data_IF_587424253969
#
_entry.id   IF_587424253969
#
_cell.length_a   1.000
_cell.length_b   1.000
_cell.length_c   1.000
_cell.angle_alpha   90.00
_cell.angle_beta   90.00
_cell.angle_gamma   90.00
#
_symmetry.space_group_name_H-M   'P 1'
#
loop_
_entity.id
_entity.type
_entity.pdbx_description
1 polymer ?
#
# COMPACT_ATOMS: atom_id res chain seq x y z
N UNK A 1 -35.48 2.53 -7.30
CA UNK A 1 -35.40 3.16 -8.67
C UNK A 1 -33.18 1.82 -8.46
N UNK A 2 -32.87 1.32 -10.05
CA UNK A 2 -31.64 1.20 -9.82
C UNK A 2 -30.53 2.39 -9.83
N UNK A 3 -30.27 3.15 -9.18
CA UNK A 3 -28.60 4.03 -8.99
C UNK A 3 -27.88 2.57 -10.17
N UNK A 4 -27.38 2.35 -11.36
CA UNK A 4 -25.97 1.88 -11.70
C UNK A 4 -25.03 3.20 -11.40
N UNK A 5 -24.83 3.10 -10.43
CA UNK A 5 -23.19 3.60 -10.17
C UNK A 5 -22.43 3.10 -11.24
N UNK A 6 -22.55 2.18 -12.13
CA UNK A 6 -21.64 1.86 -13.25
C UNK A 6 -21.18 3.58 -13.82
N UNK A 7 -21.12 4.38 -13.31
CA UNK A 7 -20.64 5.82 -14.03
C UNK A 7 -19.52 4.87 -14.62
N UNK A 8 -19.33 5.73 -16.09
CA UNK A 8 -18.11 5.44 -16.66
C UNK A 8 -16.87 5.43 -16.36
N UNK A 9 -16.79 4.30 -16.07
CA UNK A 9 -14.85 4.38 -15.44
C UNK A 9 -14.29 5.43 -16.40
N UNK A 10 -14.36 6.45 -15.93
CA UNK A 10 -12.77 7.58 -16.37
C UNK A 10 -11.62 6.44 -17.82
N UNK A 11 -11.92 7.08 -19.04
CA UNK A 11 -11.01 5.99 -19.44
C UNK A 11 -9.52 5.39 -19.12
N UNK A 12 -9.27 4.26 -18.56
CA UNK A 12 -8.53 4.63 -17.76
C UNK A 12 -7.06 4.66 -18.63
N UNK A 13 -7.22 4.50 -19.50
CA UNK A 13 -6.09 4.47 -20.65
C UNK A 13 -5.96 6.29 -20.83
N UNK A 14 -6.52 7.26 -20.49
CA UNK A 14 -6.11 8.39 -20.66
C UNK A 14 -5.57 9.20 -19.17
N UNK A 15 -6.23 8.60 -18.09
CA UNK A 15 -5.84 9.11 -16.76
C UNK A 15 -4.63 8.93 -16.74
N UNK A 16 -4.09 7.41 -17.08
CA UNK A 16 -2.83 6.62 -17.03
C UNK A 16 -1.67 7.39 -18.11
N UNK A 17 -1.88 8.16 -19.47
CA UNK A 17 -1.34 8.39 -20.20
C UNK A 17 -0.42 10.11 -19.50
N UNK A 18 -1.96 10.68 -19.28
CA UNK A 18 -1.50 12.02 -18.52
C UNK A 18 -0.49 11.82 -17.58
N UNK A 19 -0.87 11.00 -16.34
CA UNK A 19 -0.56 10.52 -15.67
C UNK A 19 1.49 10.16 -15.75
N UNK A 20 1.18 9.38 -16.67
CA UNK A 20 2.67 8.52 -16.93
C UNK A 20 3.68 10.32 -17.89
N UNK A 21 3.07 10.97 -18.67
CA UNK A 21 3.81 12.23 -18.66
C UNK A 21 4.11 13.05 -17.74
N UNK A 22 3.94 12.93 -16.21
CA UNK A 22 3.64 13.78 -15.44
C UNK A 22 5.25 13.40 -14.69
N UNK A 23 6.03 14.97 -14.38
CA UNK A 23 7.69 14.37 -13.72
C UNK A 23 6.92 14.21 -12.28
N UNK A 24 7.90 13.47 -11.70
CA UNK A 24 7.78 12.67 -10.08
C UNK A 24 8.19 13.84 -9.32
N UNK A 25 7.42 14.19 -8.40
CA UNK A 25 7.93 15.21 -7.41
C UNK A 25 9.76 14.92 -6.92
N UNK A 26 10.34 16.13 -7.02
CA UNK A 26 11.53 15.72 -5.64
C UNK A 26 11.88 16.71 -5.30
N UNK A 27 11.37 18.24 -5.16
CA UNK A 27 11.35 19.15 -4.06
C UNK A 27 10.10 18.87 -3.32
N UNK A 28 10.58 19.58 -1.96
CA UNK A 28 9.80 19.48 -0.64
C UNK A 28 10.03 21.17 -0.44
N UNK A 29 8.73 21.44 0.75
CA UNK A 29 9.04 22.93 1.27
C UNK A 29 9.54 22.32 2.78
N UNK A 30 10.41 22.24 3.57
CA UNK A 30 10.71 21.85 4.94
C UNK A 30 9.79 22.18 5.92
N UNK A 31 9.34 23.62 5.63
CA UNK A 31 8.28 23.96 7.24
C UNK A 31 7.10 24.21 6.40
N UNK A 32 6.76 23.31 6.05
CA UNK A 32 5.31 23.46 5.25
C UNK A 32 4.26 22.94 6.47
N UNK A 33 3.30 23.85 6.96
CA UNK A 33 2.71 23.69 8.30
C UNK A 33 1.45 23.04 7.81
N UNK A 34 1.30 21.50 8.86
CA UNK A 34 0.19 20.31 8.28
C UNK A 34 0.07 19.59 9.52
N UNK A 35 -1.14 19.50 10.00
CA UNK A 35 -1.58 18.50 10.67
C UNK A 35 -1.59 17.34 10.06
N UNK A 36 -1.39 16.27 10.91
CA UNK A 36 -1.32 14.85 10.28
C UNK A 36 -1.91 14.32 11.17
N UNK A 37 -3.43 13.49 10.85
CA UNK A 37 -4.09 12.81 11.97
C UNK A 37 -3.99 11.50 11.78
N UNK A 38 -4.42 10.55 12.46
CA UNK A 38 -4.37 8.87 11.68
C UNK A 38 -5.29 8.74 11.11
N UNK A 39 -4.88 8.33 9.46
CA UNK A 39 -6.04 8.19 8.49
C UNK A 39 -6.07 9.05 7.65
N UNK A 40 -5.38 9.95 7.67
CA UNK A 40 -5.33 11.17 6.88
C UNK A 40 -5.28 10.61 4.99
N UNK A 41 -4.64 9.68 5.02
CA UNK A 41 -4.48 9.08 3.57
C UNK A 41 -5.76 8.23 2.82
N UNK A 42 -6.08 8.19 4.14
CA UNK A 42 -7.26 6.83 3.44
C UNK A 42 -8.67 7.43 2.30
N UNK A 43 -8.32 8.94 2.50
CA UNK A 43 -9.75 9.26 1.55
C UNK A 43 -9.00 9.43 0.11
N UNK A 44 -8.13 9.71 -0.18
CA UNK A 44 -6.32 9.97 -1.15
C UNK A 44 -6.69 8.61 -1.47
N UNK A 45 -7.06 7.28 -0.95
CA UNK A 45 -6.93 6.00 -1.29
C UNK A 45 -8.16 5.60 -2.27
N UNK A 46 -9.13 5.85 -1.38
CA UNK A 46 -10.33 5.60 -1.81
C UNK A 46 -10.98 6.65 -2.87
N UNK A 47 -10.52 7.60 -3.15
CA UNK A 47 -10.93 8.32 -4.14
C UNK A 47 -9.74 8.19 -5.42
N UNK A 48 -8.55 7.56 -5.21
CA UNK A 48 -7.51 6.90 -6.50
C UNK A 48 -8.54 5.65 -6.81
N UNK A 49 -8.90 4.48 -6.20
CA UNK A 49 -9.69 3.31 -6.10
C UNK A 49 -11.15 3.66 -7.08
N UNK A 50 -11.56 4.44 -6.25
CA UNK A 50 -13.01 4.80 -7.38
C UNK A 50 -12.83 5.23 -8.28
N UNK A 51 -11.44 5.71 -8.80
CA UNK A 51 -10.87 5.95 -10.01
C UNK A 51 -10.90 4.53 -11.06
N UNK A 52 -10.18 3.61 -10.61
CA UNK A 52 -9.57 2.62 -11.12
C UNK A 52 -10.05 1.67 -11.09
N UNK A 53 -10.58 0.91 -9.80
CA UNK A 53 -10.85 -0.47 -10.11
C UNK A 53 -12.27 -0.61 -8.86
N UNK A 54 -12.86 0.32 -7.78
CA UNK A 54 -14.15 0.45 -7.20
C UNK A 54 -13.86 -0.53 -5.92
N UNK A 55 -12.96 -1.14 -5.21
CA UNK A 55 -13.31 -2.12 -4.28
C UNK A 55 -12.88 -1.91 -3.28
N UNK A 56 -12.71 -0.36 -2.86
CA UNK A 56 -12.90 0.51 -1.71
C UNK A 56 -14.67 0.33 -1.67
N UNK A 57 -15.29 0.83 -2.66
CA UNK A 57 -16.30 1.40 -2.75
C UNK A 57 -16.91 -0.51 -2.39
N UNK A 58 -16.65 -1.23 -3.35
CA UNK A 58 -17.34 -2.34 -2.83
C UNK A 58 -17.13 -3.21 -1.47
N UNK A 59 -16.08 -2.95 -0.51
CA UNK A 59 -16.15 -3.00 0.40
C UNK A 59 -17.14 -2.31 1.53
N UNK A 60 -16.78 -0.92 1.21
CA UNK A 60 -18.16 -0.25 1.49
C UNK A 60 -19.61 -0.71 1.77
N UNK A 61 -19.91 -0.98 0.80
CA UNK A 61 -21.19 -1.99 0.48
C UNK A 61 -21.58 -3.01 1.06
N UNK A 62 -20.67 -3.76 1.37
CA UNK A 62 -20.41 -4.62 2.18
C UNK A 62 -20.86 -4.84 3.48
N UNK A 63 -19.91 -3.70 4.18
CA UNK A 63 -20.00 -2.99 5.67
C UNK A 63 -21.44 -3.13 6.07
N UNK A 64 -22.49 -2.69 4.90
CA UNK A 64 -23.69 -2.53 5.07
C UNK A 64 -24.90 -3.46 4.83
N UNK A 65 -25.57 -3.58 6.33
CA UNK A 65 -26.62 -4.44 6.53
C UNK A 65 -27.93 -4.58 6.73
N UNK A 66 -28.97 -4.42 5.60
CA UNK A 66 -29.98 -4.22 5.60
C UNK A 66 -30.90 -4.97 7.00
N UNK A 67 -31.63 -3.68 7.48
CA UNK A 67 -31.64 -4.09 9.19
C UNK A 67 -32.63 -5.37 9.24
N UNK A 68 -33.51 -5.17 8.33
CA UNK A 68 -34.05 -6.72 8.24
C UNK A 68 -33.53 -7.70 7.55
N UNK A 69 -32.12 -7.89 7.35
CA UNK A 69 -31.54 -8.64 7.48
C UNK A 69 -30.36 -9.43 8.23
N UNK A 70 -30.35 -8.43 9.41
CA UNK A 70 -29.46 -8.19 10.19
C UNK A 70 -29.56 -9.83 11.39
N UNK A 71 -30.75 -10.85 11.18
CA UNK A 71 -31.28 -11.89 12.03
C UNK A 71 -30.33 -12.97 11.55
N UNK A 72 -30.05 -12.70 10.18
CA UNK A 72 -29.04 -13.88 9.64
C UNK A 72 -27.77 -13.78 9.66
N UNK A 73 -27.17 -12.79 11.13
CA UNK A 73 -26.15 -12.86 11.10
C UNK A 73 -26.31 -13.39 12.22
N UNK A 74 -26.82 -13.70 12.74
CA UNK A 74 -27.18 -14.62 14.09
C UNK A 74 -27.60 -15.49 14.33
N UNK A 75 -27.36 -16.51 13.03
CA UNK A 75 -27.79 -17.81 12.46
C UNK A 75 -26.76 -18.67 13.52
N UNK A 76 -27.00 -19.87 14.59
CA UNK A 76 -26.28 -20.40 15.02
C UNK A 76 -25.19 -20.87 14.75
N UNK A 77 -26.17 -21.70 13.56
CA UNK A 77 -25.32 -23.00 12.60
C UNK A 77 -24.14 -22.18 11.06
N UNK A 78 -22.94 -22.32 11.70
CA UNK A 78 -22.31 -21.35 10.63
C UNK A 78 -22.13 -21.42 9.29
N UNK A 79 -22.14 -22.79 8.77
CA UNK A 79 -22.59 -23.09 7.19
C UNK A 79 -24.37 -22.42 7.00
N UNK A 80 -25.03 -22.72 7.78
CA UNK A 80 -26.07 -22.18 7.22
C UNK A 80 -26.00 -20.33 7.47
N UNK A 81 -25.69 -19.56 8.64
CA UNK A 81 -24.95 -18.58 8.33
C UNK A 81 -24.19 -18.09 7.13
N UNK A 82 -22.96 -18.52 6.56
CA UNK A 82 -22.30 -18.39 5.02
C UNK A 82 -23.35 -18.37 4.02
N UNK A 83 -24.73 -19.49 4.07
CA UNK A 83 -24.98 -19.84 3.07
C UNK A 83 -25.83 -18.39 3.00
N UNK A 84 -26.68 -18.51 4.19
CA UNK A 84 -27.18 -16.64 4.47
C UNK A 84 -26.89 -15.38 3.67
N UNK A 85 -25.26 -15.14 4.00
CA UNK A 85 -24.17 -14.39 3.79
C UNK A 85 -24.30 -14.27 2.45
N UNK A 86 -24.39 -15.66 1.86
CA UNK A 86 -24.09 -15.70 0.24
C UNK A 86 -25.47 -15.49 -0.74
N UNK A 87 -27.03 -15.98 -0.27
CA UNK A 87 -27.76 -15.36 -1.20
C UNK A 87 -28.43 -14.00 -0.78
N UNK A 88 -28.21 -13.98 0.93
CA UNK A 88 -29.50 -12.72 0.71
C UNK A 88 -28.44 -11.21 1.52
N UNK A 89 -27.35 -11.57 2.01
CA UNK A 89 -26.45 -10.38 2.12
C UNK A 89 -25.54 -10.00 1.25
N UNK A 90 -24.60 -10.80 0.69
CA UNK A 90 -23.67 -9.97 -0.85
C UNK A 90 -24.26 -9.49 -1.71
N UNK A 91 -23.55 -8.72 -1.87
CA UNK A 91 -23.91 -7.88 -4.04
C UNK A 91 -24.03 -9.48 -4.72
N UNK A 92 -24.78 -9.45 -5.35
CA UNK A 92 -24.66 -10.18 -7.01
C UNK A 92 -23.72 -10.01 -7.62
N UNK A 93 -22.97 -8.89 -7.98
CA UNK A 93 -21.77 -8.83 -8.64
C UNK A 93 -20.69 -9.64 -7.89
N UNK A 94 -19.44 -9.52 -8.76
CA UNK A 94 -18.35 -10.38 -8.13
C UNK A 94 -17.53 -9.22 -7.71
N UNK A 95 -16.42 -9.71 -7.08
CA UNK A 95 -15.30 -8.66 -6.82
C UNK A 95 -15.04 -7.96 -7.95
N UNK A 96 -14.75 -6.52 -7.55
CA UNK A 96 -14.23 -6.14 -8.87
C UNK A 96 -12.93 -6.25 -8.87
N UNK A 97 -12.21 -6.80 -10.07
CA UNK A 97 -11.17 -7.40 -10.42
C UNK A 97 -9.83 -6.44 -10.31
N UNK A 98 -8.53 -6.91 -10.11
CA UNK A 98 -7.27 -5.93 -10.59
C UNK A 98 -7.00 -7.30 -11.23
N UNK A 99 -6.52 -6.94 -12.02
CA UNK A 99 -4.73 -7.36 -12.94
C UNK A 99 -3.95 -6.87 -12.03
N UNK A 100 -3.35 -8.32 -11.62
CA UNK A 100 -1.84 -7.06 -11.02
C UNK A 100 -0.88 -7.82 -12.11
N UNK A 101 0.41 -6.69 -12.26
CA UNK A 101 1.09 -6.92 -13.01
C UNK A 101 2.42 -8.03 -13.05
N UNK A 102 2.50 -8.88 -14.33
CA UNK A 102 3.14 -9.99 -14.59
C UNK A 102 4.48 -9.80 -14.28
N UNK A 103 5.23 -8.95 -14.35
CA UNK A 103 6.61 -8.65 -14.37
C UNK A 103 7.45 -8.18 -13.11
N UNK A 104 8.68 -8.45 -12.58
CA UNK A 104 9.08 -7.85 -11.90
C UNK A 104 9.15 -6.30 -11.59
N UNK A 105 9.24 -5.63 -10.56
CA UNK A 105 9.31 -4.46 -10.19
C UNK A 105 10.55 -3.83 -10.30
N UNK A 106 10.66 -2.99 -11.66
CA UNK A 106 11.98 -3.00 -12.27
C UNK A 106 12.25 -0.69 -11.84
N UNK A 107 13.37 -0.54 -11.94
CA UNK A 107 13.59 0.71 -11.90
C UNK A 107 13.34 1.62 -12.97
N UNK A 108 12.55 0.84 -14.03
CA UNK A 108 11.77 1.79 -15.11
C UNK A 108 10.47 2.20 -14.53
N UNK A 109 9.82 1.21 -13.53
CA UNK A 109 8.23 1.83 -12.79
C UNK A 109 8.47 2.60 -12.22
N UNK A 110 7.23 3.88 -12.58
CA UNK A 110 7.22 4.89 -12.01
C UNK A 110 6.91 4.73 -10.21
N UNK A 111 6.11 3.82 -9.97
CA UNK A 111 6.07 3.43 -8.45
C UNK A 111 6.98 3.51 -7.88
N UNK A 112 8.05 2.77 -8.25
CA UNK A 112 9.69 1.95 -7.67
C UNK A 112 10.56 3.28 -7.86
N UNK A 113 10.55 3.98 -9.05
CA UNK A 113 11.05 5.50 -8.79
C UNK A 113 10.61 6.18 -7.52
N UNK A 114 9.58 6.23 -7.88
CA UNK A 114 8.56 7.45 -6.46
C UNK A 114 9.16 6.91 -5.27
N UNK A 115 9.03 5.30 -4.29
CA UNK A 115 9.74 4.87 -3.65
C UNK A 115 11.08 5.36 -3.31
N UNK A 116 12.38 5.38 -4.27
CA UNK A 116 13.15 5.55 -4.42
C UNK A 116 13.58 6.72 -4.22
N UNK A 117 12.94 7.42 -4.82
CA UNK A 117 12.98 9.08 -3.92
C UNK A 117 13.31 9.65 -2.99
N UNK A 118 11.27 9.07 -2.49
CA UNK A 118 10.88 9.21 -1.38
C UNK A 118 12.18 8.62 0.06
N UNK A 119 12.75 7.50 -0.41
CA UNK A 119 13.85 7.00 0.51
C UNK A 119 14.89 7.85 0.83
N UNK A 120 15.28 7.99 -0.48
CA UNK A 120 16.57 9.02 -0.71
C UNK A 120 16.63 10.18 0.20
N UNK A 121 15.35 11.15 0.13
CA UNK A 121 15.33 12.24 0.13
C UNK A 121 14.70 12.29 1.96
N UNK A 122 14.71 11.08 2.19
CA UNK A 122 14.30 11.02 3.78
C UNK A 122 15.80 11.22 4.71
N UNK A 123 16.96 11.36 4.00
CA UNK A 123 17.87 11.72 4.82
C UNK A 123 18.29 12.87 4.92
N UNK A 124 19.04 13.38 6.10
CA UNK A 124 19.64 14.87 6.36
C UNK A 124 20.93 15.06 5.84
N UNK A 125 21.35 16.26 5.42
CA UNK A 125 22.81 16.68 4.72
C UNK A 125 23.56 15.41 5.53
N UNK A 126 24.68 15.14 4.72
CA UNK A 126 25.61 14.16 5.19
C UNK A 126 24.93 13.04 6.12
N UNK A 127 23.75 12.48 6.76
CA UNK A 127 23.01 12.01 7.41
C UNK A 127 23.42 10.38 6.48
N UNK A 128 23.24 9.46 7.74
CA UNK A 128 23.18 7.96 7.34
C UNK A 128 22.47 7.51 8.06
N UNK A 129 21.63 6.53 7.52
CA UNK A 129 21.02 5.75 7.99
C UNK A 129 20.55 4.37 7.20
N UNK A 130 20.45 2.96 7.80
CA UNK A 130 19.96 1.84 6.57
C UNK A 130 18.70 1.97 5.83
N UNK A 131 18.98 1.47 5.25
CA UNK A 131 17.79 1.63 3.93
C UNK A 131 16.49 0.95 4.76
N UNK A 132 16.89 0.06 5.16
CA UNK A 132 16.14 -1.18 5.78
C UNK A 132 15.15 -0.11 7.14
N UNK A 133 15.87 0.52 7.75
CA UNK A 133 15.54 1.90 8.88
C UNK A 133 14.45 2.56 7.91
N UNK A 134 14.45 2.96 6.87
CA UNK A 134 14.06 3.65 6.14
C UNK A 134 12.93 3.28 5.48
N UNK A 135 12.40 1.71 5.33
CA UNK A 135 11.45 1.34 4.46
C UNK A 135 10.53 0.92 5.22
N UNK A 136 11.08 0.36 7.01
CA UNK A 136 10.23 0.28 8.03
C UNK A 136 9.50 1.79 8.37
N UNK A 137 10.14 2.50 8.55
CA UNK A 137 9.20 3.79 9.01
C UNK A 137 8.83 4.64 7.71
N UNK A 138 8.84 4.55 6.56
CA UNK A 138 7.82 3.97 5.43
C UNK A 138 6.34 3.24 5.83
N UNK A 139 6.56 2.16 6.00
CA UNK A 139 5.60 1.09 5.91
C UNK A 139 4.63 1.90 7.11
N UNK A 140 5.14 1.97 8.68
CA UNK A 140 4.92 2.49 9.35
C UNK A 140 4.48 3.82 9.44
N UNK A 141 4.79 4.83 8.64
CA UNK A 141 4.11 6.25 8.09
C UNK A 141 2.96 6.28 7.25
N UNK A 142 2.83 5.13 5.83
CA UNK A 142 1.75 4.56 5.52
C UNK A 142 0.41 3.97 6.35
N UNK A 143 0.69 3.04 7.42
CA UNK A 143 0.15 2.68 8.17
C UNK A 143 -1.17 3.35 8.99
N UNK A 144 -0.14 4.64 9.44
CA UNK A 144 -0.65 5.73 10.19
C UNK A 144 -1.56 6.52 9.25
N UNK A 145 -0.56 6.79 7.96
CA UNK A 145 -1.49 7.12 7.52
C UNK A 145 -3.23 6.59 6.77
N UNK A 146 -3.32 5.25 6.50
CA UNK A 146 -4.27 4.57 6.41
C UNK A 146 -5.20 4.73 7.57
N UNK A 147 -4.69 4.94 9.01
CA UNK A 147 -5.44 4.44 10.04
C UNK A 147 -5.40 3.14 10.80
N UNK A 148 -4.47 2.40 10.38
CA UNK A 148 -5.02 1.16 10.88
C UNK A 148 -5.18 0.84 12.28
N UNK A 149 -5.62 0.03 13.01
CA UNK A 149 -6.10 0.09 14.47
C UNK A 149 -4.98 -0.25 15.61
N UNK A 150 -3.89 -1.07 15.17
CA UNK A 150 -3.42 -1.35 16.10
C UNK A 150 -2.36 -0.37 16.23
N UNK A 151 -2.46 -0.59 18.11
CA UNK A 151 -1.58 0.36 18.67
C UNK A 151 -0.07 1.00 17.95
N UNK A 152 0.59 0.56 17.18
CA UNK A 152 2.04 0.67 16.75
C UNK A 152 1.86 1.63 15.93
N UNK A 153 0.47 2.41 15.19
CA UNK A 153 0.50 2.69 13.96
C UNK A 153 -1.19 3.98 14.80
N UNK A 154 -1.25 4.19 15.49
CA UNK A 154 -1.81 5.32 16.36
C UNK A 154 -1.24 6.45 16.52
N UNK A 155 -0.24 6.80 16.28
CA UNK A 155 0.73 7.89 16.51
C UNK A 155 1.49 7.99 15.47
N UNK A 156 1.85 8.95 15.00
CA UNK A 156 2.94 9.08 14.10
C UNK A 156 4.40 8.75 14.28
N UNK A 157 5.40 7.96 13.56
CA UNK A 157 5.90 7.10 14.02
C UNK A 157 6.98 7.92 14.71
N UNK A 158 7.95 7.60 15.29
CA UNK A 158 9.20 8.77 15.51
C UNK A 158 10.17 8.35 14.06
N UNK A 159 10.41 8.92 14.07
CA UNK A 159 11.65 9.70 12.56
C UNK A 159 13.04 8.86 13.42
N UNK A 160 13.74 8.16 12.19
CA UNK A 160 14.98 7.78 12.58
C UNK A 160 16.12 8.61 12.81
N UNK A 161 17.01 8.23 13.49
CA UNK A 161 18.16 9.13 13.81
C UNK A 161 18.60 9.41 12.01
N UNK A 162 19.19 10.70 12.20
CA UNK A 162 19.58 11.05 10.94
C UNK A 162 18.83 10.99 9.67
N UNK A 163 17.63 11.36 10.11
CA UNK A 163 16.12 11.46 8.93
C UNK A 163 15.31 12.44 9.46
N UNK A 164 16.07 13.66 10.22
CA UNK A 164 14.97 14.95 10.69
C UNK A 164 14.15 15.38 9.31
N UNK A 165 12.57 15.87 9.74
CA UNK A 165 11.85 16.28 9.13
C UNK A 165 11.42 14.63 7.91
N UNK A 166 11.79 13.74 8.12
CA UNK A 166 11.72 12.38 6.87
C UNK A 166 9.94 12.58 6.94
N UNK A 167 9.40 12.60 7.93
CA UNK A 167 7.63 12.77 7.52
C UNK A 167 7.36 13.76 6.58
N UNK A 168 7.61 14.94 6.47
CA UNK A 168 7.33 16.09 5.73
C UNK A 168 8.00 15.70 4.30
N UNK A 169 9.12 15.16 4.09
CA UNK A 169 9.45 14.71 2.92
C UNK A 169 8.47 13.34 1.99
N UNK A 170 8.26 13.43 3.17
CA UNK A 170 7.17 11.66 2.42
C UNK A 170 5.43 12.74 2.40
N UNK A 171 5.19 13.27 2.88
CA UNK A 171 3.99 13.94 2.82
C UNK A 171 3.92 14.76 1.63
N UNK A 172 5.11 15.10 1.03
CA UNK A 172 4.69 16.42 -0.23
C UNK A 172 5.09 15.41 -1.11
N UNK A 173 6.35 14.34 -1.33
CA UNK A 173 6.79 13.34 -2.00
C UNK A 173 6.44 11.95 -2.50
N UNK A 174 5.81 11.60 -1.72
CA UNK A 174 5.05 10.48 -1.69
C UNK A 174 3.38 10.83 -2.69
N UNK A 175 3.50 9.80 -3.32
CA UNK A 175 2.40 9.52 -4.60
C UNK A 175 1.70 8.14 -4.55
N UNK A 176 0.51 7.72 -4.27
CA UNK A 176 -0.65 6.87 -3.92
C UNK A 176 -0.52 6.42 -5.36
N UNK A 177 -1.05 7.55 -6.59
CA UNK A 177 -1.66 6.80 -7.64
C UNK A 177 -0.76 6.27 -8.24
N UNK A 178 0.73 5.59 -8.56
CA UNK A 178 1.39 5.31 -9.16
C UNK A 178 1.55 3.70 -8.96
N UNK A 179 1.38 3.39 -7.48
CA UNK A 179 1.52 2.03 -6.72
C UNK A 179 -0.32 1.43 -7.11
N UNK A 180 -1.32 2.00 -7.22
CA UNK A 180 -3.01 1.75 -7.38
C UNK A 180 -3.05 1.78 -8.75
N UNK A 181 -2.01 2.53 -9.91
CA UNK A 181 -2.50 2.59 -11.34
C UNK A 181 -1.70 1.39 -12.11
N UNK A 182 -0.76 0.49 -11.42
CA UNK A 182 0.38 -0.32 -11.80
C UNK A 182 0.39 -1.26 -10.31
N UNK A 183 -0.75 -2.01 -10.19
CA UNK A 183 -0.70 -2.71 -8.64
C UNK A 183 0.62 -3.70 -9.06
N UNK A 184 1.40 -3.77 -8.14
CA UNK A 184 2.59 -4.97 -7.86
C UNK A 184 2.82 -4.78 -6.91
N UNK A 185 3.79 -6.14 -6.00
CA UNK A 185 4.38 -5.62 -5.05
C UNK A 185 5.70 -5.03 -4.92
N UNK A 186 5.02 -4.06 -4.85
CA UNK A 186 6.63 -2.91 -4.87
C UNK A 186 7.66 -2.99 -3.46
N UNK A 187 6.91 -3.71 -2.54
CA UNK A 187 7.95 -3.38 -1.01
C UNK A 187 8.76 -4.98 -1.30
N UNK A 188 8.03 -6.23 -1.37
CA UNK A 188 8.81 -7.17 -1.45
C UNK A 188 9.83 -7.07 -2.16
N UNK A 189 9.84 -6.51 -3.44
CA UNK A 189 11.61 -6.08 -4.32
C UNK A 189 11.74 -5.29 -3.70
N UNK A 190 11.34 -4.44 -2.89
CA UNK A 190 12.24 -3.14 -2.24
C UNK A 190 12.93 -3.91 -1.19
N UNK A 191 12.08 -4.50 -0.27
CA UNK A 191 13.08 -5.47 1.12
C UNK A 191 14.29 -5.96 0.87
N UNK A 192 13.53 -6.99 -0.70
CA UNK A 192 14.20 -8.27 -0.64
C UNK A 192 15.68 -7.61 -1.45
N UNK A 193 15.81 -6.59 -2.23
CA UNK A 193 17.14 -5.55 -2.66
C UNK A 193 17.64 -5.04 -1.49
N UNK A 194 17.43 -4.53 -0.62
CA UNK A 194 17.67 -3.64 0.47
C UNK A 194 18.16 -4.55 1.28
N UNK A 195 17.99 -5.92 1.88
CA UNK A 195 18.48 -7.13 2.78
C UNK A 195 19.49 -7.21 2.08
N UNK A 196 20.19 -7.09 0.58
CA UNK A 196 21.59 -7.45 -0.08
C UNK A 196 21.60 -9.41 0.02
N UNK A 197 22.14 -9.61 -1.10
CA UNK A 197 22.26 -11.03 -1.03
C UNK A 197 22.88 -11.96 -0.04
N UNK A 198 23.34 -11.84 1.09
CA UNK A 198 24.27 -12.07 2.32
C UNK A 198 22.83 -12.40 3.79
N UNK A 199 22.09 -11.19 3.28
CA UNK A 199 21.48 -11.14 4.41
C UNK A 199 19.49 -11.87 4.03
N UNK A 200 19.78 -11.84 2.84
CA UNK A 200 18.39 -12.57 2.25
C UNK A 200 18.89 -14.36 2.49
N UNK A 201 19.98 -14.58 2.35
CA UNK A 201 20.31 -16.01 3.04
C UNK A 201 20.01 -16.24 3.98
N UNK A 202 20.47 -15.57 5.35
CA UNK A 202 20.08 -15.71 6.41
C UNK A 202 18.88 -15.62 7.07
N UNK A 203 17.91 -14.56 6.31
CA UNK A 203 16.84 -14.24 6.91
C UNK A 203 15.33 -14.88 6.03
N UNK A 204 15.93 -15.43 4.70
CA UNK A 204 15.15 -16.66 4.09
C UNK A 204 14.03 -15.96 3.28
N UNK A 205 14.36 -14.59 3.25
CA UNK A 205 12.93 -14.43 2.66
C UNK A 205 13.49 -13.67 0.87
N UNK A 206 12.53 -14.46 0.10
CA UNK A 206 12.60 -14.38 -1.01
C UNK A 206 11.23 -14.53 -1.79
N UNK A 207 11.21 -13.28 -1.75
CA UNK A 207 9.66 -12.97 -2.51
C UNK A 207 9.25 -13.58 -4.37
N UNK A 208 8.00 -14.25 -4.31
CA UNK A 208 7.58 -15.24 -5.50
C UNK A 208 7.37 -14.57 -6.08
N UNK A 209 7.94 -14.29 -7.43
CA UNK A 209 8.15 -13.86 -8.62
C UNK A 209 6.42 -13.21 -9.21
N UNK A 210 6.25 -12.21 -9.25
CA UNK A 210 4.38 -12.07 -9.21
C UNK A 210 3.61 -12.90 -10.25
N UNK A 211 4.52 -13.17 -11.62
CA UNK A 211 3.47 -13.69 -12.26
C UNK A 211 3.14 -15.35 -11.90
N UNK A 212 4.44 -16.16 -11.01
CA UNK A 212 4.04 -17.18 -10.46
C UNK A 212 2.79 -17.24 -9.16
N UNK A 213 2.95 -15.82 -8.44
CA UNK A 213 1.63 -15.88 -7.28
C UNK A 213 0.63 -15.62 -8.07
N UNK A 214 0.59 -14.71 -9.45
CA UNK A 214 -0.84 -14.66 -10.28
C UNK A 214 -1.30 -15.98 -10.83
N UNK A 215 -0.03 -16.84 -11.24
CA UNK A 215 -0.82 -18.10 -11.93
C UNK A 215 -1.30 -18.71 -10.65
N UNK A 216 -0.74 -18.72 -9.39
CA UNK A 216 -0.98 -20.18 -8.36
C UNK A 216 -2.56 -19.55 -7.82
N UNK A 217 -2.69 -18.16 -7.48
CA UNK A 217 -4.16 -17.53 -7.31
C UNK A 217 -4.97 -18.11 -8.53
N UNK A 218 -4.91 -17.87 -9.33
CA UNK A 218 -5.92 -18.37 -10.56
C UNK A 218 -5.96 -19.61 -10.50
N UNK A 219 -5.32 -20.79 -9.84
CA UNK A 219 -5.67 -22.32 -10.44
C UNK A 219 -6.08 -22.40 -8.70
N UNK A 220 -5.88 -21.46 -7.50
CA UNK A 220 -6.65 -22.26 -6.58
C UNK A 220 -8.42 -21.98 -6.54
N UNK A 221 -8.63 -20.93 -7.11
CA UNK A 221 -10.07 -20.65 -7.12
C UNK A 221 -10.61 -20.68 -8.42
N UNK A 222 -11.78 -21.51 -8.58
CA UNK A 222 -12.18 -21.53 -9.61
C UNK A 222 -13.22 -20.65 -9.98
N UNK A 223 -12.91 -19.97 -11.11
CA UNK A 223 -13.79 -18.92 -11.75
C UNK A 223 -15.20 -19.02 -11.91
N UNK A 224 -15.58 -20.23 -12.13
CA UNK A 224 -16.79 -20.70 -12.01
C UNK A 224 -17.91 -21.18 -10.93
N UNK A 225 -17.23 -20.66 -9.95
CA UNK A 225 -18.05 -20.72 -8.18
C UNK A 225 -17.71 -19.56 -7.50
N UNK A 226 -18.98 -19.51 -7.02
CA UNK A 226 -18.68 -18.46 -6.07
C UNK A 226 -17.92 -19.18 -4.86
N UNK A 227 -16.43 -18.19 -4.55
CA UNK A 227 -15.83 -18.73 -3.59
C UNK A 227 -15.42 -17.73 -2.79
N UNK A 228 -16.59 -16.12 -2.43
CA UNK A 228 -16.01 -15.14 -1.75
C UNK A 228 -16.19 -15.80 -0.58
N UNK A 229 -16.58 -16.56 0.01
CA UNK A 229 -16.61 -16.85 1.58
C UNK A 229 -15.79 -17.93 1.46
N UNK A 230 -14.93 -18.24 1.00
CA UNK A 230 -13.75 -19.07 1.45
C UNK A 230 -13.14 -18.66 2.05
N UNK A 231 -12.25 -19.35 2.83
CA UNK A 231 -11.46 -18.31 3.73
C UNK A 231 -9.57 -19.11 2.89
N UNK A 232 -9.18 -18.08 2.85
CA UNK A 232 -7.82 -18.43 2.38
C UNK A 232 -6.79 -18.29 3.39
N UNK A 233 -5.26 -19.33 3.25
CA UNK A 233 -4.36 -19.50 4.31
C UNK A 233 -3.11 -19.67 3.69
N UNK A 234 -2.62 -18.28 4.48
CA UNK A 234 -1.14 -18.49 3.89
C UNK A 234 0.12 -18.37 4.96
N UNK A 235 0.93 -20.01 5.50
CA UNK A 235 1.63 -19.91 6.89
C UNK A 235 2.87 -19.32 6.58
N UNK A 236 3.29 -19.18 5.55
CA UNK A 236 4.28 -17.76 5.12
C UNK A 236 4.23 -16.39 4.16
N UNK A 237 3.25 -15.90 4.98
CA UNK A 237 2.89 -14.98 3.75
C UNK A 237 3.49 -13.92 3.17
N UNK A 238 4.72 -13.37 4.08
CA UNK A 238 6.07 -12.78 3.39
C UNK A 238 5.59 -11.25 3.31
N UNK A 239 5.31 -10.25 1.90
CA UNK A 239 4.65 -9.24 1.57
C UNK A 239 3.55 -9.50 0.99
N UNK A 240 2.65 -10.59 1.13
CA UNK A 240 1.42 -11.20 0.60
C UNK A 240 1.01 -11.20 -0.90
N UNK A 241 2.43 -10.92 -1.36
CA UNK A 241 2.28 -11.15 -2.66
C UNK A 241 1.15 -12.38 -3.56
N UNK A 242 1.17 -13.56 -2.78
CA UNK A 242 0.19 -14.58 -3.22
C UNK A 242 -1.26 -13.96 -2.66
N UNK A 243 -1.33 -13.56 -1.50
CA UNK A 243 -2.82 -12.77 -1.94
C UNK A 243 -3.48 -11.71 -2.34
N UNK A 244 -2.40 -11.25 -3.19
CA UNK A 244 -3.06 -10.16 -4.27
C UNK A 244 -4.13 -10.82 -5.41
N UNK A 245 -3.48 -11.59 -6.35
CA UNK A 245 -4.47 -12.37 -7.19
C UNK A 245 -5.60 -13.00 -6.19
N UNK A 246 -5.54 -13.80 -5.20
CA UNK A 246 -6.55 -14.39 -4.30
C UNK A 246 -7.42 -13.42 -4.08
N UNK A 247 -7.00 -12.48 -3.76
CA UNK A 247 -8.22 -11.18 -3.43
C UNK A 247 -9.29 -11.35 -4.62
N UNK A 248 -9.12 -11.57 -5.51
CA UNK A 248 -9.98 -11.17 -6.81
C UNK A 248 -11.38 -12.11 -6.47
N UNK A 249 -10.79 -13.07 -5.86
CA UNK A 249 -12.00 -14.21 -5.49
C UNK A 249 -12.37 -14.88 -3.91
N UNK A 250 -11.69 -13.95 -2.93
CA UNK A 250 -12.37 -14.03 -1.91
C UNK A 250 -12.06 -13.10 -0.97
N UNK A 251 -13.03 -12.92 0.33
CA UNK A 251 -13.08 -12.00 1.26
C UNK A 251 -12.56 -11.98 2.42
N UNK A 252 -12.01 -13.28 3.11
CA UNK A 252 -11.16 -13.19 3.82
C UNK A 252 -9.99 -14.11 3.77
N UNK A 253 -8.67 -13.52 4.51
CA UNK A 253 -6.95 -14.26 4.57
C UNK A 253 -6.88 -14.73 6.12
N UNK A 254 -6.35 -15.35 6.44
CA UNK A 254 -4.75 -15.14 7.21
C UNK A 254 -3.72 -15.53 6.86
N UNK A 255 -2.81 -14.72 7.51
CA UNK A 255 -1.35 -14.45 6.53
C UNK A 255 -0.79 -15.33 8.15
N UNK A 256 0.28 -16.01 8.04
CA UNK A 256 1.18 -15.84 9.39
C UNK A 256 2.90 -15.65 8.49
N UNK A 257 3.78 -14.56 9.50
CA UNK A 257 5.02 -14.90 9.39
C UNK A 257 5.58 -14.13 10.30
N UNK A 258 6.82 -14.86 10.85
CA UNK A 258 8.15 -14.52 11.43
C UNK A 258 8.35 -13.32 11.21
N UNK A 259 8.50 -12.85 9.98
CA UNK A 259 9.20 -11.37 10.41
C UNK A 259 8.19 -9.83 10.53
N UNK A 260 8.44 -9.15 11.10
CA UNK A 260 7.33 -8.29 11.38
C UNK A 260 7.06 -7.11 10.05
N UNK A 261 8.40 -6.73 9.63
CA UNK A 261 8.65 -6.00 8.23
C UNK A 261 7.98 -6.30 6.90
N UNK A 262 8.18 -7.76 6.79
CA UNK A 262 7.26 -8.29 6.01
C UNK A 262 5.46 -8.08 6.13
N UNK A 263 5.25 -8.70 6.88
CA UNK A 263 3.73 -8.22 7.62
C UNK A 263 3.56 -6.94 7.55
N UNK A 264 3.91 -5.77 7.98
CA UNK A 264 3.78 -4.30 7.74
C UNK A 264 3.75 -4.33 6.18
N UNK A 265 4.79 -4.76 5.09
CA UNK A 265 4.22 -4.58 3.82
C UNK A 265 3.79 -5.21 3.14
N UNK A 266 3.14 -6.57 3.85
CA UNK A 266 1.47 -7.00 3.36
C UNK A 266 0.67 -6.56 3.99
N UNK A 267 0.16 -5.55 5.05
CA UNK A 267 -0.78 -4.59 5.40
C UNK A 267 -1.19 -3.63 4.64
N UNK A 268 0.10 -2.96 3.98
CA UNK A 268 0.11 -2.01 3.04
C UNK A 268 -0.37 -2.62 1.85
N UNK A 269 0.74 -3.69 1.49
CA UNK A 269 -0.18 -4.06 0.26
C UNK A 269 -2.08 -4.21 0.31
N UNK A 270 -2.30 -4.79 1.26
CA UNK A 270 -3.67 -4.99 1.63
C UNK A 270 -4.50 -3.53 1.45
N UNK A 271 -3.92 -2.82 2.04
CA UNK A 271 -4.68 -1.63 1.90
C UNK A 271 -4.60 -1.14 0.52
N UNK A 272 -3.98 -0.90 -0.21
CA UNK A 272 -3.55 -0.65 -1.90
C UNK A 272 -4.58 -2.04 -2.24
N UNK A 273 -4.98 -2.89 -2.77
CA UNK A 273 -5.44 -3.49 -3.30
C UNK A 273 -6.29 -4.51 -2.55
N UNK A 274 -6.62 -4.57 -1.52
CA UNK A 274 -7.22 -6.15 -0.38
C UNK A 274 -8.22 -5.49 0.51
N UNK A 275 -9.23 -4.02 0.66
CA UNK A 275 -9.49 -3.67 1.16
C UNK A 275 -10.58 -4.49 2.22
N UNK A 276 -10.78 -5.63 1.85
CA UNK A 276 -11.35 -7.13 3.07
C UNK A 276 -10.24 -7.74 3.76
N UNK A 277 -9.20 -7.46 3.59
CA UNK A 277 -8.77 -7.99 3.87
C UNK A 277 -7.44 -7.05 4.87
N UNK A 278 -7.49 -5.77 4.31
CA UNK A 278 -7.17 -4.31 4.85
C UNK A 278 -7.83 -4.17 6.12
N UNK A 279 -9.14 -4.31 6.31
CA UNK A 279 -10.38 -3.59 6.92
C UNK A 279 -11.60 -4.84 6.85
N UNK A 280 -11.58 -5.68 7.98
CA UNK A 280 -12.65 -6.98 7.97
C UNK A 280 -13.64 -6.44 7.70
N UNK A 281 -14.48 -6.85 6.77
CA UNK A 281 -16.28 -6.91 7.20
C UNK A 281 -16.43 -7.52 8.07
N UNK A 282 -17.18 -7.06 9.05
CA UNK A 282 -17.33 -6.75 10.48
C UNK A 282 -17.85 -8.59 10.90
N UNK A 283 -19.07 -8.43 9.95
CA UNK A 283 -19.41 -9.97 10.18
C UNK A 283 -18.50 -11.13 9.39
N UNK A 284 -17.48 -10.76 8.79
CA UNK A 284 -16.21 -12.14 8.66
C UNK A 284 -15.15 -11.58 9.42
N UNK A 285 -15.18 -10.98 10.45
CA UNK A 285 -13.97 -10.22 10.76
C UNK A 285 -13.23 -11.58 11.64
N UNK A 286 -14.02 -12.50 12.13
CA UNK A 286 -13.53 -13.65 12.69
C UNK A 286 -12.72 -14.51 11.51
N UNK A 287 -12.81 -14.15 10.46
CA UNK A 287 -11.91 -15.13 9.00
C UNK A 287 -10.95 -14.57 8.77
N UNK A 288 -10.38 -13.42 8.72
CA UNK A 288 -9.14 -12.12 8.28
C UNK A 288 -8.47 -11.93 9.40
N UNK A 289 -7.02 -12.35 9.22
CA UNK A 289 -6.35 -12.46 10.80
C UNK A 289 -4.84 -12.07 9.81
N UNK A 290 -3.86 -11.53 10.28
CA UNK A 290 -2.50 -11.47 10.08
C UNK A 290 -1.76 -11.64 11.41
N UNK A 291 -1.41 -12.62 11.63
CA UNK A 291 -0.45 -13.62 12.89
C UNK A 291 1.17 -13.34 12.36
N UNK A 292 1.81 -12.23 13.68
CA UNK A 292 3.05 -12.18 13.91
C UNK A 292 3.66 -13.19 14.69
N UNK A 293 4.43 -14.33 14.33
CA UNK A 293 5.07 -15.00 15.17
C UNK A 293 5.60 -16.39 14.47
N UNK A 294 6.04 -17.83 14.62
CA UNK A 294 6.49 -18.75 14.67
C UNK A 294 5.22 -19.93 14.09
N UNK A 295 4.42 -20.11 13.11
CA UNK A 295 3.92 -21.17 13.09
C UNK A 295 3.53 -22.36 13.10
N UNK A 296 5.39 -22.79 14.07
CA UNK A 296 5.11 -24.28 13.75
C UNK A 296 5.61 -24.65 15.61
N UNK A 297 5.29 -23.46 16.54
CA UNK A 297 5.53 -23.35 17.82
C UNK A 297 4.54 -23.58 18.25
N UNK A 298 4.06 -24.37 19.88
CA UNK A 298 2.58 -24.71 20.26
C UNK A 298 2.33 -23.40 20.98
N UNK A 299 0.96 -23.06 21.37
CA UNK A 299 0.02 -21.99 21.18
C UNK A 299 0.66 -21.75 23.07
N UNK A 300 1.51 -22.27 24.01
CA UNK A 300 1.74 -21.48 25.09
C UNK A 300 3.35 -21.33 24.56
N UNK A 301 3.89 -21.39 24.11
CA UNK A 301 4.87 -20.99 23.70
C UNK A 301 5.88 -19.49 23.49
N UNK A 302 6.70 -18.54 24.18
CA UNK A 302 6.69 -16.73 23.60
C UNK A 302 6.45 -16.47 22.36
N UNK A 303 6.83 -17.34 21.17
CA UNK A 303 7.14 -17.05 20.10
C UNK A 303 5.51 -17.21 19.03
N UNK A 304 4.42 -17.73 19.94
CA UNK A 304 3.26 -18.15 19.43
C UNK A 304 2.87 -17.28 18.54
N UNK A 305 1.90 -17.66 17.52
CA UNK A 305 1.78 -16.16 16.67
C UNK A 305 0.56 -15.90 17.12
N UNK A 306 0.66 -14.13 17.20
CA UNK A 306 -0.12 -13.20 17.84
C UNK A 306 -1.08 -12.12 16.74
N UNK A 307 -2.17 -12.01 16.81
CA UNK A 307 -2.78 -11.06 15.65
C UNK A 307 -2.12 -10.17 16.27
N UNK A 308 -1.52 -9.45 14.72
CA UNK A 308 -1.34 -7.82 14.65
C UNK A 308 -2.58 -7.24 13.89
N UNK A 309 -3.64 -7.77 13.33
CA UNK A 309 -4.99 -7.10 12.41
C UNK A 309 -5.89 -7.28 13.21
N UNK A 310 -6.62 -8.86 13.02
CA UNK A 310 -8.32 -9.00 13.56
C UNK A 310 -8.58 -8.72 14.97
N UNK A 311 -7.97 -8.49 15.87
CA UNK A 311 -8.07 -7.95 17.17
C UNK A 311 -8.49 -6.71 17.05
N UNK A 312 -7.49 -6.30 16.69
CA UNK A 312 -7.54 -4.60 16.78
C UNK A 312 -9.38 -3.90 15.72
N UNK A 313 -9.17 -4.83 15.38
CA UNK A 313 -10.49 -4.21 14.03
C UNK A 313 -11.54 -4.92 14.61
N UNK A 314 -11.76 -6.08 15.15
CA UNK A 314 -12.59 -6.28 16.31
C UNK A 314 -13.26 -5.62 17.20
N UNK A 315 -11.95 -4.73 18.45
CA UNK A 315 -12.05 -3.59 19.20
C UNK A 315 -12.69 -2.55 18.56
N UNK A 316 -12.71 -1.92 17.00
CA UNK A 316 -13.31 -0.98 16.56
C UNK A 316 -15.02 -1.54 16.55
N UNK A 317 -15.30 -2.32 15.81
CA UNK A 317 -15.98 -3.15 15.51
C UNK A 317 -17.31 -3.69 17.02
N UNK A 318 -17.32 -3.24 18.03
CA UNK A 318 -17.86 -3.30 19.21
C UNK A 318 -19.33 -2.28 19.62
N UNK A 319 -19.35 -1.30 18.95
CA UNK A 319 -20.21 -0.48 18.62
C UNK A 319 -20.81 -0.47 17.51
N UNK A 320 -21.45 -1.73 16.92
CA UNK A 320 -22.33 -1.86 15.58
C UNK A 320 -23.67 -1.01 15.90
N UNK A 321 -23.50 0.36 15.35
CA UNK A 321 -24.57 1.23 14.64
C UNK A 321 -25.56 1.16 14.48
N UNK A 322 -26.67 1.22 13.82
CA UNK A 322 -27.81 1.34 13.20
C UNK A 322 -27.83 2.99 12.55
N UNK A 323 -27.96 3.17 11.57
CA UNK A 323 -27.90 4.57 10.65
C UNK A 323 -28.81 4.46 9.63
N UNK A 324 -29.41 5.32 9.31
CA UNK A 324 -30.38 5.52 7.79
C UNK A 324 -29.37 6.05 7.05
N UNK A 325 -29.49 5.45 6.02
CA UNK A 325 -28.76 5.53 4.38
C UNK A 325 -29.59 6.88 4.38
N UNK A 326 -29.13 8.04 3.96
CA UNK A 326 -28.92 9.29 3.15
C UNK A 326 -29.16 9.03 1.72
N UNK A 327 -29.44 9.27 0.35
CA UNK A 327 -28.98 8.83 -1.04
C UNK A 327 -27.99 10.62 -0.86
N UNK A 328 -26.58 10.03 -1.17
CA UNK A 328 -26.04 11.45 -1.02
C UNK A 328 -25.53 11.87 -2.81
N UNK A 329 -26.26 13.04 -3.17
CA UNK A 329 -25.56 13.44 -4.11
C UNK A 329 -24.19 13.83 -4.56
N UNK A 330 -23.30 12.73 -5.00
CA UNK A 330 -22.18 13.02 -5.00
C UNK A 330 -21.29 13.91 -6.27
N UNK A 331 -22.33 14.27 -6.87
CA UNK A 331 -21.56 15.56 -7.67
C UNK A 331 -21.46 16.36 -6.90
N UNK A 332 -22.47 17.15 -5.96
CA UNK A 332 -22.18 18.22 -5.24
C UNK A 332 -20.91 17.77 -4.43
N UNK A 333 -20.71 16.69 -3.36
CA UNK A 333 -19.12 16.46 -2.90
C UNK A 333 -18.04 16.48 -3.61
N UNK A 334 -18.45 15.80 -4.76
CA UNK A 334 -17.27 15.90 -5.69
C UNK A 334 -16.37 17.23 -6.00
N UNK A 335 -17.36 18.45 -5.96
CA UNK A 335 -16.95 19.45 -6.77
C UNK A 335 -16.43 20.63 -5.60
N UNK A 336 -16.82 20.23 -3.88
CA UNK A 336 -16.57 20.48 -3.04
C UNK A 336 -14.87 20.09 -2.76
N UNK A 337 -14.62 18.99 -2.58
CA UNK A 337 -13.20 17.75 -2.56
C UNK A 337 -12.03 18.81 -3.56
N UNK A 338 -12.63 18.37 -4.96
CA UNK A 338 -11.61 19.54 -5.94
C UNK A 338 -11.69 21.03 -5.73
N UNK A 339 -12.73 21.43 -5.25
CA UNK A 339 -12.24 22.92 -4.81
C UNK A 339 -11.43 23.08 -3.53
N UNK A 340 -11.40 22.56 -2.73
CA UNK A 340 -10.57 21.88 -1.41
C UNK A 340 -9.02 21.76 -1.48
N UNK A 341 -9.02 21.22 -2.92
CA UNK A 341 -7.18 20.86 -3.54
C UNK A 341 -6.71 22.28 -3.10
N UNK A 342 -5.79 21.98 -2.63
CA UNK A 342 -4.43 23.26 -2.61
C UNK A 342 -4.05 23.93 -4.21
N UNK A 343 -4.82 23.38 -5.27
CA UNK A 343 -4.09 24.00 -6.24
C UNK A 343 -4.33 24.92 -6.76
N UNK A 344 -5.50 25.76 -5.70
CA UNK A 344 -5.70 27.45 -6.19
C UNK A 344 -4.45 28.35 -5.39
N UNK A 345 -3.66 27.68 -4.52
CA UNK A 345 -2.69 28.65 -4.00
C UNK A 345 -1.79 29.28 -4.58
N UNK A 346 -2.72 30.61 -5.65
CA UNK A 346 -1.71 31.41 -6.43
C UNK A 346 -0.18 31.25 -5.60
N UNK A 347 0.45 31.49 -6.81
CA UNK A 347 2.15 31.72 -5.85
C UNK A 347 2.44 32.56 -5.59
N UNK A 348 3.08 32.83 -4.17
CA UNK A 348 3.09 34.24 -3.87
C UNK A 348 4.24 34.74 -4.94
N UNK A 349 3.30 36.09 -5.24
CA UNK A 349 3.93 37.09 -5.88
C UNK A 349 5.47 37.04 -5.83
N UNK A 350 6.30 36.86 -6.45
CA UNK A 350 8.02 37.05 -6.19
C UNK A 350 7.73 38.78 -6.71
N UNK A 351 8.13 39.46 -5.83
CA UNK A 351 8.90 40.61 -6.37
C UNK A 351 9.61 40.36 -6.76
N UNK A 352 10.16 40.72 -7.91
CA UNK A 352 11.89 41.09 -8.36
C UNK A 352 12.29 42.04 -7.06
N UNK A 353 13.89 41.51 -7.06
CA UNK A 353 14.44 42.88 -5.96
C UNK A 353 14.56 43.78 -7.15
N UNK A 354 14.64 44.97 -6.67
CA UNK A 354 14.81 45.73 -7.80
C UNK A 354 16.63 46.46 -7.90
N UNK A 355 16.96 45.73 -9.60
CA UNK A 355 18.30 46.23 -9.98
C UNK A 355 18.93 47.73 -9.01
N UNK A 356 19.30 47.88 -8.00
CA UNK A 356 20.20 48.05 -7.71
C UNK A 356 21.59 48.74 -8.91
N UNK A 357 21.43 49.55 -9.46
CA UNK A 357 22.93 49.84 -10.57
C UNK A 357 24.39 50.82 -9.70
N UNK A 358 24.40 49.85 -8.95
CA UNK A 358 26.25 49.99 -8.39
C UNK A 358 26.90 48.47 -8.20
N UNK A 359 27.82 48.21 -9.01
CA UNK A 359 29.28 48.14 -9.33
C UNK A 359 29.46 47.54 -10.50
N UNK A 360 30.68 48.40 -11.21
CA UNK A 360 31.92 48.32 -11.68
C UNK A 360 32.86 47.08 -10.97
N UNK A 361 32.95 46.47 -11.63
CA UNK A 361 34.68 45.75 -11.85
C UNK A 361 35.03 44.33 -11.20
N UNK A 362 36.26 43.74 -11.97
CA UNK A 362 36.78 42.55 -11.72
C UNK A 362 36.06 41.07 -11.88
N UNK A 363 36.32 40.21 -12.64
CA UNK A 363 37.11 40.11 -13.61
C UNK A 363 37.99 38.16 -12.95
N UNK A 364 37.76 37.89 -14.21
CA UNK A 364 38.63 36.19 -14.37
C UNK A 364 37.29 35.12 -14.19
N UNK A 365 37.09 34.50 -15.45
CA UNK A 365 36.71 32.82 -15.29
C UNK A 365 37.34 31.86 -14.14
N UNK A 366 36.66 31.02 -13.78
CA UNK A 366 37.20 29.68 -13.20
C UNK A 366 36.58 28.81 -13.73
N UNK A 367 37.41 28.17 -14.44
CA UNK A 367 36.98 26.92 -15.40
C UNK A 367 36.06 25.61 -14.92
N UNK A 368 35.41 25.32 -15.33
CA UNK A 368 34.94 24.09 -15.21
C UNK A 368 35.78 22.87 -14.92
N UNK A 369 35.25 21.73 -13.66
CA UNK A 369 35.81 20.95 -13.05
C UNK A 369 35.52 19.53 -13.97
N UNK A 370 36.32 19.04 -14.38
CA UNK A 370 36.72 17.36 -15.72
C UNK A 370 35.55 16.71 -14.39
N UNK A 371 34.56 15.99 -15.24
CA UNK A 371 34.26 14.79 -14.37
C UNK A 371 35.21 13.33 -14.32
N UNK A 372 35.08 13.38 -13.33
CA UNK A 372 36.05 12.10 -13.02
C UNK A 372 35.23 10.89 -13.01
N UNK A 373 35.89 10.24 -14.06
CA UNK A 373 35.07 8.98 -14.30
C UNK A 373 35.91 7.38 -13.83
N UNK A 374 34.49 7.32 -13.12
CA UNK A 374 34.88 6.05 -12.24
C UNK A 374 34.58 4.65 -12.69
N UNK A 375 36.06 4.71 -13.08
CA UNK A 375 36.25 2.67 -13.84
C UNK A 375 36.11 1.20 -12.38
N UNK A 376 35.35 0.74 -13.00
CA UNK A 376 35.29 -0.55 -12.40
C UNK A 376 36.05 -1.30 -12.56
N UNK A 377 36.55 -1.95 -11.54
CA UNK A 377 37.60 -2.98 -11.20
C UNK A 377 37.10 -4.28 -12.21
N UNK A 378 37.72 -4.63 -13.55
CA UNK A 378 37.23 -5.80 -14.05
C UNK A 378 38.36 -7.08 -13.43
N UNK A 379 37.45 -7.62 -12.68
CA UNK A 379 38.03 -9.21 -11.68
C UNK A 379 37.86 -10.17 -12.83
N UNK A 380 39.18 -10.25 -13.45
CA UNK A 380 39.22 -12.08 -14.28
C UNK A 380 39.05 -13.07 -13.43
N UNK A 381 37.77 -13.95 -13.65
CA UNK A 381 37.95 -15.06 -12.98
C UNK A 381 38.02 -16.16 -14.31
N UNK A 382 39.72 -16.85 -13.79
CA UNK A 382 39.87 -17.77 -14.20
C UNK A 382 39.02 -19.27 -14.13
N UNK A 383 38.48 -19.81 -15.00
CA UNK A 383 37.64 -21.13 -15.00
C UNK A 383 39.12 -21.85 -15.08
N UNK A 384 38.95 -22.52 -14.07
CA UNK A 384 40.08 -24.13 -13.94
C UNK A 384 38.61 -25.13 -14.24
N UNK A 385 39.10 -25.82 -15.25
CA UNK A 385 38.70 -26.71 -15.98
C UNK A 385 39.54 -28.01 -15.70
N UNK A 386 39.42 -28.94 -14.62
CA UNK A 386 39.68 -29.64 -14.04
C UNK A 386 38.91 -31.33 -13.63
N UNK A 387 39.07 -31.88 -13.66
CA UNK A 387 38.00 -33.17 -12.81
C UNK A 387 37.20 -33.25 -12.74
N UNK A 388 36.04 -34.02 -13.32
CA UNK A 388 34.94 -35.37 -12.57
C UNK A 388 35.52 -36.61 -13.95
N UNK A 389 35.95 -37.31 -13.34
CA UNK A 389 35.75 -38.83 -13.51
C UNK A 389 35.21 -39.18 -12.30
#
# INVERSE_FOLDING_TARGET
MRFSLLSSIPNTSIIARDYDQQELKTKYIPNLKRELEPGWLKPYLFHIDSMLYGRWEYWMRLQIVPTEKYHLLQEPNPDKRLENIQNQILPQEPIPPITFGEGYVSSHDKGRKMLDICLDKMLTQGGYVNIMTRVEYLLDWLLYGFGHPHPWFRKLPLEPHSCDGCSMVLYQLFDLFPLLYRPKDYFGVLIAESKGKGSQKHTGYFPTPGSVANMIGKMLFCDRLDTRLQKGCEPAIGTGVMTLEASNQVLSMVGVDIDKLVLKACLVNWYLYCPWFAEPIFYLADRTDLLWGNALVGKDHPQAPQSIHQKYWLEQYQDICSFALKERDWRTEIQKIVDSQPSKVAAPEFSAPKTDESSKGFGQNPKSPKSKNYRRPKSKKKFNNGLLR
#
